data_IF_696291417719
#
_entry.id   IF_696291417719
#
_cell.length_a   1.000
_cell.length_b   1.000
_cell.length_c   1.000
_cell.angle_alpha   90.00
_cell.angle_beta   90.00
_cell.angle_gamma   90.00
#
_symmetry.space_group_name_H-M   'P 1'
#
loop_
_entity.id
_entity.type
_entity.pdbx_description
1 polymer ?
#
# COMPACT_ATOMS: atom_id res chain seq x y z
N UNK A 1 -4.85 -4.19 10.96
CA UNK A 1 -5.97 -4.88 11.06
C UNK A 1 -6.65 -5.05 9.35
N UNK A 2 -5.83 -5.59 8.38
CA UNK A 2 -6.00 -6.11 6.59
C UNK A 2 -6.31 -7.55 7.12
N UNK A 3 -7.39 -8.05 7.10
CA UNK A 3 -7.68 -9.59 6.88
C UNK A 3 -9.16 -9.43 6.01
N UNK A 4 -8.95 -9.32 4.40
CA UNK A 4 -9.82 -9.18 3.27
C UNK A 4 -8.79 -9.95 2.39
N UNK A 5 -9.58 -10.74 1.59
CA UNK A 5 -8.57 -11.86 0.71
C UNK A 5 -7.98 -11.69 -0.79
N UNK A 6 -6.15 -11.17 0.10
CA UNK A 6 -5.43 -11.49 -1.28
C UNK A 6 -5.53 -12.13 -1.42
N UNK A 7 -5.05 -13.23 -2.67
CA UNK A 7 -5.13 -14.40 -3.51
C UNK A 7 -3.92 -14.62 -5.04
N UNK A 8 -3.06 -15.44 -5.23
CA UNK A 8 -2.47 -15.90 -6.02
C UNK A 8 -3.44 -15.63 -7.43
N UNK A 9 -2.55 -14.68 -8.25
CA UNK A 9 -3.47 -14.51 -9.27
C UNK A 9 -3.07 -15.77 -10.17
N UNK A 10 -3.25 -16.62 -10.67
CA UNK A 10 -3.06 -17.71 -11.66
C UNK A 10 -3.63 -17.30 -12.92
N UNK A 11 -2.89 -16.89 -13.96
CA UNK A 11 -3.67 -16.52 -15.84
C UNK A 11 -3.52 -17.71 -16.12
N UNK A 12 -4.31 -18.46 -16.68
CA UNK A 12 -4.43 -19.44 -17.13
C UNK A 12 -5.05 -19.42 -19.21
N UNK A 13 -3.57 -18.82 -19.41
CA UNK A 13 -3.89 -18.11 -20.73
C UNK A 13 -3.82 -19.22 -22.29
N UNK A 14 -5.21 -19.63 -22.27
CA UNK A 14 -5.47 -21.10 -23.49
C UNK A 14 -5.53 -19.91 -24.68
N UNK A 15 -4.44 -20.01 -25.56
CA UNK A 15 -4.36 -19.91 -27.10
C UNK A 15 -4.41 -21.22 -28.16
N UNK A 16 -5.85 -20.70 -28.45
CA UNK A 16 -6.67 -21.88 -29.20
C UNK A 16 -5.28 -21.49 -30.27
N UNK A 17 -5.14 -23.10 -31.15
CA UNK A 17 -3.99 -23.43 -32.08
C UNK A 17 -4.09 -23.29 -33.38
N UNK A 18 -5.31 -22.51 -33.71
CA UNK A 18 -6.04 -22.08 -34.85
C UNK A 18 -6.10 -20.56 -34.95
N UNK A 19 -5.55 -19.42 -34.38
CA UNK A 19 -6.05 -18.05 -34.07
C UNK A 19 -4.47 -17.16 -34.56
N UNK A 20 -3.88 -17.58 -35.64
CA UNK A 20 -2.82 -16.74 -36.12
C UNK A 20 -3.21 -16.21 -37.39
N UNK A 21 -3.89 -14.60 -36.61
CA UNK A 21 -3.51 -13.26 -38.03
C UNK A 21 -3.61 -12.43 -36.77
N UNK A 22 -3.64 -11.15 -36.28
CA UNK A 22 -4.42 -9.80 -36.04
C UNK A 22 -4.89 -9.74 -34.83
N UNK A 23 -4.16 -8.67 -33.89
CA UNK A 23 -4.79 -8.04 -32.92
C UNK A 23 -4.29 -9.11 -30.79
N UNK A 24 -3.68 -7.86 -30.21
CA UNK A 24 -3.16 -8.12 -29.00
C UNK A 24 -4.28 -8.75 -28.38
N UNK A 25 -4.03 -10.05 -27.99
CA UNK A 25 -5.13 -10.91 -26.70
C UNK A 25 -5.41 -9.86 -25.21
N UNK A 26 -6.25 -8.84 -25.22
CA UNK A 26 -6.59 -8.52 -24.07
C UNK A 26 -7.05 -9.74 -22.82
N UNK A 27 -6.36 -9.87 -21.94
CA UNK A 27 -6.85 -9.98 -20.36
C UNK A 27 -7.97 -10.58 -20.27
N UNK A 28 -8.68 -11.50 -20.99
CA UNK A 28 -9.99 -12.57 -20.81
C UNK A 28 -9.66 -13.92 -21.18
N UNK A 29 -9.23 -14.41 -19.92
CA UNK A 29 -9.00 -16.32 -20.15
C UNK A 29 -10.50 -16.81 -19.95
N UNK A 30 -10.90 -17.71 -20.72
CA UNK A 30 -12.11 -18.83 -20.59
C UNK A 30 -12.29 -19.56 -19.29
N UNK A 31 -11.75 -19.18 -18.26
CA UNK A 31 -12.11 -20.19 -17.11
C UNK A 31 -13.23 -19.06 -15.90
N UNK A 32 -13.93 -19.33 -15.33
CA UNK A 32 -14.93 -18.95 -14.13
C UNK A 32 -13.88 -18.81 -12.86
N UNK A 33 -13.48 -17.38 -12.50
CA UNK A 33 -12.86 -17.39 -11.63
C UNK A 33 -12.65 -17.52 -10.45
N UNK A 34 -14.04 -18.26 -10.49
CA UNK A 34 -14.80 -19.23 -9.08
C UNK A 34 -13.80 -20.38 -8.79
N UNK A 35 -13.82 -21.03 -9.89
CA UNK A 35 -13.23 -22.49 -10.39
C UNK A 35 -11.87 -22.76 -9.92
N UNK A 36 -11.02 -21.86 -10.58
CA UNK A 36 -9.60 -21.56 -10.92
C UNK A 36 -9.24 -21.17 -9.21
N UNK A 37 -9.74 -20.66 -8.08
CA UNK A 37 -9.31 -20.47 -7.11
C UNK A 37 -9.51 -21.56 -5.73
N UNK A 38 -10.31 -22.65 -6.05
CA UNK A 38 -10.34 -23.75 -6.04
C UNK A 38 -9.46 -24.73 -6.04
N UNK A 39 -8.96 -24.51 -7.12
CA UNK A 39 -8.42 -25.56 -7.69
C UNK A 39 -6.39 -25.30 -7.38
N UNK A 40 -6.50 -23.55 -7.30
CA UNK A 40 -5.26 -22.99 -7.52
C UNK A 40 -4.29 -22.55 -5.82
N UNK A 41 -5.07 -22.44 -5.13
CA UNK A 41 -4.88 -22.01 -3.79
C UNK A 41 -5.13 -23.09 -2.97
N UNK A 42 -3.91 -23.79 -2.06
CA UNK A 42 -4.24 -24.33 -0.66
C UNK A 42 -5.39 -23.73 0.39
N UNK A 43 -6.12 -24.76 0.93
CA UNK A 43 -7.05 -24.30 1.71
C UNK A 43 -6.06 -24.90 2.93
N UNK A 44 -6.25 -23.62 4.12
CA UNK A 44 -4.86 -23.89 5.45
C UNK A 44 -5.89 -24.77 6.46
N UNK A 45 -5.49 -25.87 6.71
CA UNK A 45 -5.94 -27.51 7.72
C UNK A 45 -6.86 -26.87 9.00
N UNK A 46 -6.09 -25.93 9.38
CA UNK A 46 -6.87 -25.60 10.98
C UNK A 46 -7.93 -23.78 10.79
N UNK A 47 -7.77 -23.43 9.44
CA UNK A 47 -8.83 -22.26 9.36
C UNK A 47 -9.76 -22.64 8.44
N UNK A 48 -9.84 -23.85 7.75
CA UNK A 48 -10.75 -23.36 6.99
C UNK A 48 -10.33 -22.96 5.22
N UNK A 49 -10.20 -21.59 5.49
CA UNK A 49 -9.88 -20.59 4.57
C UNK A 49 -8.39 -20.88 3.52
N UNK A 50 -8.51 -19.98 2.80
CA UNK A 50 -7.57 -20.05 1.76
C UNK A 50 -6.37 -19.29 1.87
N UNK A 51 -4.80 -20.44 1.85
CA UNK A 51 -4.22 -19.66 2.07
C UNK A 51 -3.43 -18.35 1.28
N UNK A 52 -2.79 -17.26 2.23
CA UNK A 52 -2.62 -16.35 1.80
C UNK A 52 -1.57 -15.58 0.63
N UNK A 53 -0.31 -16.46 0.48
CA UNK A 53 0.87 -16.43 0.00
C UNK A 53 1.51 -17.68 -0.80
N UNK A 54 0.77 -18.83 -0.86
CA UNK A 54 0.77 -19.84 -1.36
C UNK A 54 -0.49 -20.70 -2.59
N UNK A 55 0.89 -21.30 -3.61
CA UNK A 55 0.02 -21.77 -4.68
C UNK A 55 0.62 -22.87 -4.64
N UNK A 56 -0.65 -23.75 -5.56
CA UNK A 56 0.04 -25.53 -6.01
C UNK A 56 0.74 -25.32 -7.09
N UNK A 57 2.24 -26.27 -7.01
CA UNK A 57 2.75 -26.17 -8.35
C UNK A 57 2.39 -27.09 -9.15
N UNK A 58 1.03 -26.91 -10.24
CA UNK A 58 0.50 -28.06 -10.99
C UNK A 58 0.71 -27.47 -12.45
N UNK A 59 0.98 -28.67 -13.06
CA UNK A 59 1.12 -28.04 -14.52
C UNK A 59 -0.44 -28.17 -14.84
N UNK A 60 -0.91 -26.31 -15.18
CA UNK A 60 -2.32 -26.65 -15.55
C UNK A 60 -2.42 -27.13 -16.82
N UNK A 61 -1.72 -27.41 -17.81
CA UNK A 61 -2.15 -28.19 -19.40
C UNK A 61 -2.92 -29.46 -19.08
N UNK A 62 -2.27 -30.19 -17.78
CA UNK A 62 -3.09 -31.25 -17.55
C UNK A 62 -4.56 -31.22 -16.91
N UNK A 63 -4.21 -30.14 -15.80
CA UNK A 63 -5.56 -29.61 -15.03
C UNK A 63 -7.16 -29.33 -16.30
N UNK A 64 -6.63 -28.58 -17.50
CA UNK A 64 -7.66 -28.56 -18.84
C UNK A 64 -7.71 -29.49 -19.67
N UNK A 65 -6.70 -30.39 -20.21
CA UNK A 65 -7.09 -31.61 -20.38
C UNK A 65 -7.59 -32.60 -20.07
N UNK A 66 -8.56 -32.75 -18.86
CA UNK A 66 -9.73 -33.48 -18.31
C UNK A 66 -8.63 -35.01 -17.26
N UNK A 67 -7.22 -34.91 -17.12
CA UNK A 67 -7.08 -35.72 -16.82
C UNK A 67 -6.59 -35.34 -15.58
N UNK A 68 -6.69 -34.43 -14.93
CA UNK A 68 -7.24 -33.96 -12.89
C UNK A 68 -8.33 -33.91 -12.38
N UNK A 69 -8.78 -35.04 -11.47
CA UNK A 69 -10.30 -34.50 -11.20
C UNK A 69 -10.16 -33.96 -10.25
N UNK A 70 -9.93 -32.43 -9.70
CA UNK A 70 -10.32 -31.73 -8.59
C UNK A 70 -9.20 -31.43 -7.71
N UNK A 71 -9.24 -30.33 -6.97
CA UNK A 71 -8.15 -30.10 -6.19
C UNK A 71 -7.45 -31.63 -5.38
N UNK A 72 -6.10 -31.42 -5.77
CA UNK A 72 -5.58 -32.36 -4.72
C UNK A 72 -4.40 -31.94 -3.89
N UNK A 73 -4.69 -31.86 -2.29
CA UNK A 73 -4.09 -31.42 -1.37
C UNK A 73 -2.81 -31.89 -1.03
N UNK A 74 -2.35 -33.13 -1.58
CA UNK A 74 -1.05 -33.58 -1.89
C UNK A 74 -0.13 -33.08 -2.47
N UNK A 75 -0.40 -31.86 -3.43
CA UNK A 75 0.15 -31.28 -4.48
C UNK A 75 1.31 -30.40 -3.73
N UNK A 76 2.63 -30.33 -4.06
CA UNK A 76 3.47 -29.59 -4.19
C UNK A 76 3.13 -27.98 -4.02
N UNK A 77 3.25 -27.62 -3.02
CA UNK A 77 3.29 -25.84 -2.51
C UNK A 77 4.33 -25.27 -2.92
N UNK A 78 3.98 -24.08 -3.13
CA UNK A 78 5.22 -23.01 -4.02
C UNK A 78 4.71 -21.49 -3.43
N UNK A 79 5.75 -20.76 -3.36
CA UNK A 79 5.34 -19.00 -3.25
C UNK A 79 4.94 -18.34 -4.76
N UNK A 80 4.06 -17.31 -4.73
CA UNK A 80 3.13 -16.73 -5.72
C UNK A 80 3.98 -16.15 -6.72
N UNK A 81 4.19 -17.27 -7.89
CA UNK A 81 4.99 -16.70 -9.05
C UNK A 81 4.41 -15.48 -9.89
N UNK A 82 3.19 -16.02 -9.84
CA UNK A 82 2.53 -15.65 -10.79
C UNK A 82 1.33 -13.99 -11.21
N UNK A 83 1.69 -13.60 -10.05
CA UNK A 83 0.88 -12.53 -9.22
C UNK A 83 -0.09 -12.29 -8.83
N UNK A 84 -0.65 -11.21 -8.11
CA UNK A 84 -1.71 -11.25 -7.34
C UNK A 84 -2.83 -10.83 -7.71
N UNK A 85 -3.97 -11.41 -7.10
CA UNK A 85 -5.55 -10.67 -7.52
C UNK A 85 -5.83 -10.38 -5.94
N UNK A 86 -6.81 -9.23 -5.88
CA UNK A 86 -7.14 -8.33 -4.75
C UNK A 86 -8.75 -8.25 -4.88
N UNK A 87 -9.20 -8.52 -3.64
CA UNK A 87 -10.75 -8.29 -3.46
C UNK A 87 -10.92 -7.03 -2.88
N UNK A 88 -11.43 -6.20 -4.52
CA UNK A 88 -11.68 -5.01 -3.73
C UNK A 88 -12.91 -4.39 -3.50
N UNK A 89 -13.87 -5.63 -2.93
CA UNK A 89 -15.27 -5.33 -2.86
C UNK A 89 -15.77 -4.48 -1.71
N UNK A 90 -15.03 -4.08 -0.96
CA UNK A 90 -14.66 -3.30 0.34
C UNK A 90 -14.13 -2.32 0.37
N UNK A 91 -12.93 -2.30 0.01
CA UNK A 91 -12.19 -1.69 0.01
C UNK A 91 -10.74 -1.10 -1.08
N UNK A 92 -10.47 0.36 -1.11
CA UNK A 92 -10.11 0.94 -2.50
C UNK A 92 -8.59 -0.22 -2.50
N UNK A 93 -8.10 0.13 -3.68
CA UNK A 93 -6.96 0.36 -4.14
C UNK A 93 -5.38 0.76 -3.43
N UNK A 94 -4.68 0.20 -2.51
CA UNK A 94 -3.79 1.02 -2.16
C UNK A 94 -2.21 0.49 -2.26
N UNK A 95 -1.05 1.29 -2.29
CA UNK A 95 -0.01 1.73 -3.05
C UNK A 95 0.52 0.04 -2.83
N UNK A 96 0.44 -0.34 -1.47
CA UNK A 96 0.92 -1.77 -1.22
C UNK A 96 0.38 -3.19 -2.27
N UNK A 97 -1.26 -2.55 -2.39
CA UNK A 97 -1.91 -3.88 -3.22
C UNK A 97 -1.50 -3.47 -5.18
N UNK A 98 -1.21 -2.06 -5.25
CA UNK A 98 -0.63 -1.83 -6.27
C UNK A 98 0.96 -2.56 -6.93
N UNK A 99 1.79 -1.72 -6.08
CA UNK A 99 2.74 -2.35 -6.48
C UNK A 99 3.56 -3.91 -5.81
N UNK A 100 2.13 -4.84 -5.35
CA UNK A 100 2.60 -6.01 -4.66
C UNK A 100 3.20 -6.34 -3.59
N UNK A 101 3.26 -5.50 -2.48
CA UNK A 101 4.10 -5.35 -1.73
C UNK A 101 3.63 -6.75 -0.15
N UNK A 102 3.08 -7.77 -0.99
CA UNK A 102 2.87 -8.82 0.25
C UNK A 102 3.54 -10.11 0.57
N UNK A 103 3.27 -10.21 1.44
CA UNK A 103 3.76 -11.92 1.32
C UNK A 103 5.55 -11.80 1.64
N UNK A 104 6.58 -12.25 0.91
CA UNK A 104 8.14 -11.99 1.51
C UNK A 104 8.38 -10.17 1.16
N UNK A 105 7.28 -9.62 0.81
CA UNK A 105 7.80 -7.77 0.67
C UNK A 105 6.67 -7.42 1.31
N UNK A 106 6.06 -7.87 2.73
CA UNK A 106 5.46 -7.19 3.55
C UNK A 106 6.01 -6.50 4.66
N UNK A 107 7.60 -6.30 4.25
CA UNK A 107 8.62 -5.43 5.15
C UNK A 107 8.68 -4.10 4.46
N UNK A 108 8.35 -4.36 3.24
CA UNK A 108 8.49 -2.57 2.49
C UNK A 108 7.27 -1.55 3.19
N UNK A 109 6.17 -2.20 3.34
CA UNK A 109 5.08 -0.64 3.90
C UNK A 109 5.82 -0.18 5.18
N UNK A 110 6.28 -1.12 6.17
CA UNK A 110 6.78 -1.10 7.75
C UNK A 110 7.98 0.00 7.76
N UNK A 111 9.50 -0.69 6.47
CA UNK A 111 10.13 0.10 6.78
C UNK A 111 9.70 1.71 5.74
N UNK A 112 9.16 1.82 5.01
CA UNK A 112 8.46 3.23 4.45
C UNK A 112 7.94 4.08 6.08
N UNK A 113 7.23 3.33 7.05
CA UNK A 113 6.69 3.85 7.67
C UNK A 113 7.58 4.07 8.81
N UNK A 114 8.62 3.91 9.09
CA UNK A 114 9.79 3.88 10.64
C UNK A 114 10.53 4.77 9.69
N UNK A 115 10.94 4.93 8.55
CA UNK A 115 11.60 5.85 7.83
C UNK A 115 10.52 7.27 8.02
N UNK A 116 9.31 7.43 7.39
CA UNK A 116 8.48 8.73 8.05
C UNK A 116 9.18 9.18 9.70
N UNK A 117 8.98 8.35 10.53
CA UNK A 117 9.25 9.05 11.79
C UNK A 117 10.88 9.48 12.29
N UNK A 118 11.95 8.78 11.41
CA UNK A 118 12.97 8.95 11.53
C UNK A 118 13.09 10.42 10.85
N UNK A 119 12.19 10.50 9.96
CA UNK A 119 12.10 11.93 8.93
C UNK A 119 11.40 12.76 10.06
N UNK A 120 10.66 12.39 10.78
CA UNK A 120 10.52 13.89 12.10
C UNK A 120 10.96 13.87 13.20
N UNK A 121 11.45 12.31 13.97
CA UNK A 121 12.64 13.20 14.38
C UNK A 121 13.90 14.18 13.61
N UNK A 122 14.76 13.62 12.83
CA UNK A 122 15.59 14.35 12.41
C UNK A 122 15.10 16.12 12.18
N UNK A 123 13.92 16.53 11.88
CA UNK A 123 13.14 18.04 11.32
C UNK A 123 13.09 18.32 12.41
N UNK A 124 12.89 17.68 13.48
CA UNK A 124 12.10 18.55 15.00
C UNK A 124 13.27 19.46 15.19
N UNK A 125 14.43 18.90 15.91
CA UNK A 125 15.30 20.07 16.42
C UNK A 125 15.41 21.51 14.92
N UNK A 126 15.83 20.75 13.97
CA UNK A 126 15.86 22.19 12.49
C UNK A 126 15.14 22.94 12.32
N UNK A 127 13.51 22.51 12.70
CA UNK A 127 12.53 23.38 12.21
C UNK A 127 12.03 24.08 13.75
N UNK A 128 12.17 23.62 14.45
CA UNK A 128 12.20 24.87 16.05
C UNK A 128 12.99 25.44 15.34
N UNK A 129 14.11 25.59 15.36
CA UNK A 129 15.25 26.62 15.17
C UNK A 129 14.98 27.38 13.78
N UNK A 130 14.55 27.05 13.25
CA UNK A 130 13.83 27.41 11.83
C UNK A 130 12.56 28.52 12.19
N UNK A 131 11.81 27.79 13.22
CA UNK A 131 10.53 28.65 13.48
C UNK A 131 10.74 29.94 14.43
N UNK A 132 11.92 29.70 14.66
CA UNK A 132 12.45 30.48 15.97
C UNK A 132 12.88 31.80 15.23
N UNK A 133 14.08 31.62 14.32
CA UNK A 133 14.19 32.97 13.49
C UNK A 133 13.66 33.46 12.25
N UNK A 134 12.73 33.16 11.83
CA UNK A 134 11.96 33.10 10.58
C UNK A 134 10.72 33.21 11.33
N UNK A 135 9.78 33.06 12.04
CA UNK A 135 8.62 32.79 12.38
C UNK A 135 7.88 31.93 12.46
N UNK A 136 6.63 31.66 13.17
CA UNK A 136 5.70 30.50 13.27
C UNK A 136 5.32 30.39 12.38
N UNK A 137 4.83 31.75 11.54
CA UNK A 137 3.84 31.59 10.50
C UNK A 137 4.40 30.53 8.98
N UNK A 138 5.42 31.68 9.07
CA UNK A 138 6.06 31.02 7.46
C UNK A 138 6.16 30.07 7.08
N UNK A 139 7.05 29.00 8.71
CA UNK A 139 7.33 27.98 8.65
C UNK A 139 6.01 26.92 8.45
N UNK A 140 5.13 27.20 9.07
CA UNK A 140 3.72 26.68 9.09
C UNK A 140 3.80 26.07 7.43
N UNK A 141 3.57 27.38 6.81
CA UNK A 141 2.84 27.53 5.36
C UNK A 141 3.53 26.97 4.57
N UNK A 142 5.01 27.13 5.06
CA UNK A 142 6.01 25.98 3.86
C UNK A 142 6.30 24.51 4.13
N UNK A 143 5.62 24.27 5.53
CA UNK A 143 5.73 22.82 5.70
C UNK A 143 4.73 21.83 5.43
N UNK A 144 3.47 23.26 5.88
CA UNK A 144 2.44 22.49 4.49
C UNK A 144 2.62 21.76 3.11
N UNK A 145 2.98 23.38 2.71
CA UNK A 145 3.09 22.81 0.92
C UNK A 145 4.05 22.59 1.01
N UNK A 146 5.13 21.61 1.57
CA UNK A 146 6.21 20.87 1.51
C UNK A 146 5.24 19.06 1.43
N UNK A 147 4.75 19.04 2.93
CA UNK A 147 4.21 18.24 3.12
C UNK A 147 3.01 17.57 2.23
N UNK A 148 2.42 18.15 1.35
CA UNK A 148 1.34 18.52 0.81
C UNK A 148 1.16 17.96 -0.73
N UNK A 149 2.65 18.52 -1.15
CA UNK A 149 2.91 18.29 -2.86
C UNK A 149 3.76 16.96 -2.19
N UNK A 150 4.93 16.56 -1.56
CA UNK A 150 5.34 15.29 -1.13
C UNK A 150 4.19 14.34 -1.01
N UNK A 151 3.20 14.60 0.04
CA UNK A 151 2.04 13.58 0.07
C UNK A 151 1.35 13.45 -1.57
N UNK A 152 0.95 14.61 -2.31
CA UNK A 152 0.35 13.90 -3.80
C UNK A 152 1.26 13.46 -4.53
N UNK A 153 3.02 13.95 -4.67
CA UNK A 153 3.84 13.47 -5.36
C UNK A 153 3.89 11.87 -5.17
N UNK A 154 3.37 11.35 -3.90
CA UNK A 154 3.76 9.67 -3.34
C UNK A 154 2.71 9.09 -3.63
N UNK A 155 1.35 9.52 -4.91
CA UNK A 155 0.43 9.14 -5.20
C UNK A 155 0.89 8.27 -6.68
N UNK A 156 1.81 8.84 -7.05
CA UNK A 156 2.23 8.72 -8.65
C UNK A 156 3.30 8.14 -8.56
N UNK A 157 4.22 7.51 -7.38
CA UNK A 157 5.04 6.70 -7.45
C UNK A 157 5.16 4.95 -7.79
N UNK A 158 5.73 4.94 -8.92
CA UNK A 158 5.95 3.09 -8.82
C UNK A 158 6.78 2.57 -8.45
N UNK A 159 8.33 3.60 -7.99
CA UNK A 159 9.43 3.08 -6.96
C UNK A 159 9.06 2.69 -5.74
N UNK A 160 9.49 1.88 -5.38
CA UNK A 160 9.71 2.16 -3.76
C UNK A 160 10.86 3.07 -3.38
N UNK A 161 11.91 3.10 -3.56
CA UNK A 161 12.83 4.34 -3.28
C UNK A 161 12.32 5.87 -3.62
N UNK A 162 11.70 5.77 -4.59
CA UNK A 162 10.47 7.19 -4.62
C UNK A 162 9.73 7.27 -3.87
N UNK A 163 8.48 6.57 -3.79
CA UNK A 163 7.76 6.15 -2.47
C UNK A 163 8.20 6.60 -0.74
N UNK A 164 9.38 5.86 -0.51
CA UNK A 164 10.11 5.99 0.81
C UNK A 164 10.87 7.45 1.22
N UNK A 165 11.31 7.86 -0.03
CA UNK A 165 11.85 9.37 0.20
C UNK A 165 10.62 10.46 0.11
N UNK A 166 9.90 9.99 -0.43
CA UNK A 166 8.88 11.27 -0.61
C UNK A 166 8.03 11.15 0.68
N UNK A 167 7.85 9.66 1.63
CA UNK A 167 7.43 9.50 2.51
C UNK A 167 8.60 10.48 3.94
N UNK A 168 9.48 10.03 3.59
CA UNK A 168 10.43 10.78 4.23
C UNK A 168 10.35 11.80 4.54
N UNK A 169 10.13 12.76 2.93
CA UNK A 169 10.04 14.26 3.46
C UNK A 169 8.74 14.77 4.10
N UNK A 170 7.92 13.84 4.01
CA UNK A 170 6.30 14.26 4.70
C UNK A 170 6.31 14.10 6.38
N UNK A 171 7.30 13.29 6.47
CA UNK A 171 7.42 12.78 7.69
C UNK A 171 8.52 14.01 8.39
N UNK A 172 9.19 14.79 7.64
CA UNK A 172 10.02 15.75 8.57
C UNK A 172 8.83 16.94 8.53
N UNK A 173 7.99 16.92 8.00
CA UNK A 173 6.75 18.12 7.90
C UNK A 173 6.00 17.72 8.96
N UNK A 174 5.55 16.74 9.26
CA UNK A 174 4.80 16.34 10.84
C UNK A 174 4.62 17.03 11.96
N UNK A 175 5.81 16.30 12.57
CA UNK A 175 5.89 17.03 13.57
C UNK A 175 5.60 18.53 14.20
N UNK A 176 5.62 19.15 12.96
CA UNK A 176 5.96 21.02 12.81
C UNK A 176 4.03 20.98 12.79
N UNK A 177 3.61 20.59 12.19
CA UNK A 177 2.00 20.50 11.95
C UNK A 177 1.21 20.77 13.47
N UNK A 178 1.94 19.32 14.49
CA UNK A 178 0.81 19.64 15.51
C UNK A 178 1.82 20.81 16.86
N UNK A 179 3.10 20.50 16.30
CA UNK A 179 3.21 21.41 17.79
C UNK A 179 3.37 22.80 17.37
N UNK A 180 3.47 23.64 16.03
CA UNK A 180 2.79 25.09 15.76
C UNK A 180 1.46 25.47 15.96
N UNK A 181 0.80 25.00 15.63
CA UNK A 181 -0.88 25.10 15.88
C UNK A 181 -1.41 24.63 16.72
N UNK A 182 -0.56 24.22 17.77
CA UNK A 182 -0.54 24.04 19.42
C UNK A 182 -0.72 24.91 19.83
N UNK A 183 0.63 25.77 19.51
CA UNK A 183 1.19 26.77 19.93
C UNK A 183 0.59 28.44 19.76
N UNK A 184 0.42 28.53 18.85
CA UNK A 184 -0.65 29.17 18.33
C UNK A 184 -1.40 29.75 18.44
N UNK A 185 -2.65 28.68 18.73
CA UNK A 185 -3.93 28.32 19.88
C UNK A 185 -3.48 28.84 21.42
N UNK A 186 -2.56 28.56 21.47
CA UNK A 186 -2.34 29.14 22.94
C UNK A 186 -2.23 30.67 23.03
N UNK A 187 -0.96 30.82 22.32
CA UNK A 187 -1.10 31.88 22.10
C UNK A 187 -2.28 33.39 21.90
N UNK A 188 -2.99 32.91 20.82
CA UNK A 188 -4.33 32.99 20.85
C UNK A 188 -5.46 33.40 21.59
N UNK A 189 -5.49 32.63 22.18
CA UNK A 189 -5.86 32.18 23.77
C UNK A 189 -5.64 33.52 24.51
N UNK A 190 -4.67 33.51 24.53
CA UNK A 190 -3.86 34.61 25.76
C UNK A 190 -3.98 36.10 25.09
N UNK A 191 -3.48 36.59 23.60
CA UNK A 191 -3.99 37.78 23.13
C UNK A 191 -5.94 38.07 23.49
N UNK A 192 -6.29 37.53 23.39
CA UNK A 192 -7.68 37.34 23.77
C UNK A 192 -8.19 37.95 24.89
N UNK A 193 -7.29 36.98 26.22
CA UNK A 193 -7.79 37.26 27.39
C UNK A 193 -7.15 38.86 27.49
N UNK A 194 -5.95 39.19 27.28
CA UNK A 194 -5.18 40.46 27.62
C UNK A 194 -6.08 41.69 26.71
N UNK A 195 -6.78 41.79 25.84
CA UNK A 195 -7.95 42.44 25.54
C UNK A 195 -9.12 42.16 26.07
N UNK A 196 -9.57 41.23 26.63
CA UNK A 196 -10.80 41.01 27.35
C UNK A 196 -10.37 41.66 28.65
N UNK A 197 -9.51 41.94 29.74
CA UNK A 197 -9.06 42.59 30.23
C UNK A 197 -8.65 44.07 30.43
N UNK A 198 -8.10 44.12 29.29
CA UNK A 198 -8.24 46.04 28.52
C UNK A 198 -9.19 46.66 28.35
N UNK A 199 -10.47 45.49 28.42
CA UNK A 199 -11.52 46.27 28.01
C UNK A 199 -12.66 46.55 29.07
N UNK A 200 -12.31 45.76 30.19
CA UNK A 200 -13.01 45.97 31.53
C UNK A 200 -12.50 46.89 32.74
#
# INVERSE_FOLDING_TARGET
MTTRSDSCRVTLCLVPSRLWYGEEAPHSCLVAPVEIKELTVPKDETTGKFAKCKMYQVNFTQVVGGNLSGPDPTWPTTTCINGWTYDFSLYYPTITSQLNWVCEEDWKPSLSQSLFFVGAFMASPVLGWASDRWGRLPIIVATNVMGGAAGVASAFTNSFVAFTSLRFLVGMTFDTHYTVVYILRELLKGVDLFQTYQTN
#
